data_IF_914320322883
#
_entry.id   IF_914320322883
#
_cell.length_a   1.000
_cell.length_b   1.000
_cell.length_c   1.000
_cell.angle_alpha   90.00
_cell.angle_beta   90.00
_cell.angle_gamma   90.00
#
_symmetry.space_group_name_H-M   'P 1'
#
loop_
_entity.id
_entity.type
_entity.pdbx_description
1 polymer ?
#
# COMPACT_ATOMS: atom_id res chain seq x y z
N UNK A 1 -20.35 13.31 3.84
CA UNK A 1 -19.82 11.52 4.29
C UNK A 1 -19.50 11.59 2.36
N UNK A 2 -18.01 11.39 2.54
CA UNK A 2 -17.47 11.06 1.41
C UNK A 2 -17.34 9.32 0.99
N UNK A 3 -17.26 9.07 -0.31
CA UNK A 3 -17.35 7.85 -0.67
C UNK A 3 -16.06 7.22 -0.24
N UNK A 4 -15.85 6.49 0.42
CA UNK A 4 -14.83 5.37 0.58
C UNK A 4 -14.84 4.42 -0.74
N UNK A 5 -13.53 4.02 -1.11
CA UNK A 5 -13.68 3.10 -2.23
C UNK A 5 -14.83 2.07 -2.44
N UNK A 6 -15.43 1.54 -0.87
CA UNK A 6 -16.86 0.67 -1.67
C UNK A 6 -17.92 1.05 -1.99
N UNK A 7 -17.72 2.77 -1.92
CA UNK A 7 -19.36 3.17 -2.27
C UNK A 7 -19.28 3.41 -3.82
N UNK A 8 -17.93 3.39 -4.58
CA UNK A 8 -17.96 3.20 -6.02
C UNK A 8 -18.35 1.82 -6.01
N UNK A 9 -18.16 0.81 -5.68
CA UNK A 9 -19.37 -0.62 -6.11
C UNK A 9 -20.46 -0.49 -5.76
N UNK A 10 -20.87 0.52 -5.19
CA UNK A 10 -22.45 0.48 -5.03
C UNK A 10 -23.09 0.99 -6.33
N UNK A 11 -22.28 2.15 -6.74
CA UNK A 11 -23.06 3.06 -7.80
C UNK A 11 -21.95 2.34 -9.69
N UNK A 12 -22.57 1.72 -10.43
CA UNK A 12 -22.47 1.28 -11.61
C UNK A 12 -22.23 2.17 -12.17
N UNK A 13 -20.77 2.19 -13.19
CA UNK A 13 -20.51 2.12 -14.09
C UNK A 13 -20.65 3.90 -14.90
N UNK A 14 -21.87 4.56 -14.98
CA UNK A 14 -22.25 5.85 -14.93
C UNK A 14 -21.45 6.86 -14.86
N UNK A 15 -21.02 6.83 -13.68
CA UNK A 15 -20.49 7.84 -12.31
C UNK A 15 -19.13 8.31 -12.89
N UNK A 16 -18.02 7.56 -13.98
CA UNK A 16 -16.98 8.33 -14.03
C UNK A 16 -16.77 9.17 -15.46
N UNK A 17 -17.60 9.23 -15.70
CA UNK A 17 -17.69 10.64 -17.04
C UNK A 17 -17.68 11.69 -16.79
N UNK A 18 -18.06 12.24 -16.04
CA UNK A 18 -18.72 13.50 -15.21
C UNK A 18 -17.64 14.20 -14.35
N UNK A 19 -16.44 12.61 -13.55
CA UNK A 19 -16.14 12.98 -12.19
C UNK A 19 -14.36 13.39 -12.65
N UNK A 20 -14.37 14.94 -12.04
CA UNK A 20 -13.46 15.45 -11.93
C UNK A 20 -12.89 15.24 -10.77
N UNK A 21 -11.75 14.41 -10.61
CA UNK A 21 -10.40 14.52 -8.89
C UNK A 21 -10.40 15.50 -8.42
N UNK A 22 -10.38 15.70 -7.00
CA UNK A 22 -10.27 16.68 -6.25
C UNK A 22 -8.47 16.74 -6.17
N UNK A 23 -7.78 15.53 -6.80
CA UNK A 23 -6.44 15.71 -6.37
C UNK A 23 -5.37 14.50 -6.82
N UNK A 24 -4.71 14.02 -7.02
CA UNK A 24 -3.94 12.96 -7.36
C UNK A 24 -3.82 11.28 -6.44
N UNK A 25 -3.47 11.33 -5.11
CA UNK A 25 -3.65 10.55 -3.87
C UNK A 25 -3.81 10.88 -2.89
N UNK A 26 -4.64 10.36 -2.37
CA UNK A 26 -5.11 10.20 -0.90
C UNK A 26 -4.65 10.46 0.04
N UNK A 27 -3.64 10.92 1.29
CA UNK A 27 -2.38 10.88 2.25
C UNK A 27 -3.00 9.29 2.66
N UNK A 28 -4.12 9.66 3.13
CA UNK A 28 -4.56 8.14 4.09
C UNK A 28 -4.87 6.91 3.31
N UNK A 29 -4.60 6.85 1.54
CA UNK A 29 -4.82 5.75 1.25
C UNK A 29 -4.02 4.05 1.60
N UNK A 30 -2.44 4.59 1.49
CA UNK A 30 -1.29 3.70 1.74
C UNK A 30 -2.07 3.09 3.16
N UNK A 31 -2.32 3.52 4.19
CA UNK A 31 -2.33 3.53 5.90
C UNK A 31 -3.38 2.98 5.70
N UNK A 32 -4.64 2.65 5.39
CA UNK A 32 -5.26 2.32 5.06
C UNK A 32 -5.25 0.64 4.55
N UNK A 33 -4.85 0.55 3.10
CA UNK A 33 -4.22 -0.83 2.60
C UNK A 33 -3.32 -1.33 3.17
N UNK A 34 -2.31 -0.98 4.03
CA UNK A 34 -1.34 -1.51 4.58
C UNK A 34 -1.55 -2.24 6.02
N UNK A 35 -2.41 -0.88 6.87
CA UNK A 35 -2.02 -1.33 8.29
C UNK A 35 -3.95 -1.47 9.01
N UNK A 36 -5.08 -0.91 8.13
CA UNK A 36 -6.10 -0.66 8.79
C UNK A 36 -7.48 -2.22 7.91
N UNK A 37 -7.05 -2.32 6.55
CA UNK A 37 -8.02 -3.18 5.97
C UNK A 37 -7.09 -4.59 5.83
N UNK A 38 -7.49 -5.78 6.59
CA UNK A 38 -7.12 -6.81 6.59
C UNK A 38 -7.45 -7.37 5.22
N UNK A 39 -6.65 -7.87 4.81
CA UNK A 39 -6.43 -9.61 3.54
C UNK A 39 -7.42 -10.54 3.75
N UNK A 40 -6.97 -11.33 5.28
CA UNK A 40 -7.38 -12.18 5.72
C UNK A 40 -7.66 -12.12 7.13
N UNK A 41 -8.42 -12.55 7.81
CA UNK A 41 -8.83 -12.56 9.26
C UNK A 41 -8.86 -14.24 9.47
N UNK A 42 -8.04 -14.27 10.72
CA UNK A 42 -7.81 -15.57 11.31
C UNK A 42 -8.52 -15.61 12.98
N UNK A 43 -9.70 -16.59 13.28
CA UNK A 43 -10.01 -17.26 14.27
C UNK A 43 -9.62 -17.87 14.83
N UNK A 44 -8.79 -18.07 15.85
CA UNK A 44 -8.58 -18.71 16.92
C UNK A 44 -9.13 -19.58 18.12
N UNK A 45 -9.64 -20.69 18.26
CA UNK A 45 -10.52 -20.94 19.33
C UNK A 45 -9.70 -22.69 20.18
N UNK A 46 -9.66 -22.62 21.19
CA UNK A 46 -9.01 -23.53 21.72
C UNK A 46 -10.47 -24.32 22.07
N UNK A 47 -10.83 -25.07 21.20
CA UNK A 47 -11.83 -26.49 21.47
C UNK A 47 -10.78 -28.23 20.89
N UNK A 48 -11.49 -28.87 21.53
CA UNK A 48 -11.26 -30.67 20.77
C UNK A 48 -12.33 -30.51 19.34
N UNK A 49 -11.85 -31.29 18.70
CA UNK A 49 -13.31 -31.72 17.57
C UNK A 49 -14.85 -32.18 18.21
N UNK A 50 -14.09 -33.16 18.85
CA UNK A 50 -15.36 -33.98 19.67
C UNK A 50 -16.29 -33.12 20.70
N UNK A 51 -15.82 -32.20 21.35
CA UNK A 51 -16.62 -30.67 21.95
C UNK A 51 -17.27 -30.12 20.46
N UNK A 52 -16.71 -29.85 19.82
CA UNK A 52 -17.47 -28.94 18.53
C UNK A 52 -18.77 -29.90 17.98
N UNK A 53 -18.92 -31.24 18.29
CA UNK A 53 -20.10 -31.90 17.84
C UNK A 53 -21.26 -31.55 18.36
N UNK A 54 -20.80 -30.78 20.10
CA UNK A 54 -21.96 -30.15 21.04
C UNK A 54 -22.57 -28.99 21.06
N UNK A 55 -23.84 -29.51 20.49
CA UNK A 55 -24.59 -28.31 19.87
C UNK A 55 -24.39 -26.42 20.20
N UNK A 56 -24.09 -26.28 21.34
CA UNK A 56 -23.98 -25.27 22.19
C UNK A 56 -22.75 -24.94 21.64
N UNK A 57 -21.54 -25.22 21.29
CA UNK A 57 -20.26 -25.01 21.31
C UNK A 57 -20.24 -24.36 19.75
N UNK A 58 -20.70 -26.00 18.81
CA UNK A 58 -20.63 -25.39 17.56
C UNK A 58 -21.92 -23.84 16.80
N UNK A 59 -22.53 -23.92 17.71
CA UNK A 59 -23.33 -22.22 17.79
C UNK A 59 -23.20 -21.39 18.38
N UNK A 60 -22.02 -21.51 19.11
CA UNK A 60 -21.22 -20.19 19.58
C UNK A 60 -20.15 -20.01 18.36
N UNK A 61 -19.50 -20.84 17.87
CA UNK A 61 -18.01 -20.43 16.76
C UNK A 61 -18.95 -19.81 15.66
N UNK A 62 -20.26 -20.05 15.53
CA UNK A 62 -20.92 -20.03 13.94
C UNK A 62 -21.34 -18.50 14.49
N UNK A 63 -21.55 -17.92 15.37
CA UNK A 63 -22.17 -16.70 16.10
C UNK A 63 -21.11 -15.85 15.54
N UNK A 64 -19.83 -16.39 16.25
CA UNK A 64 -18.55 -15.41 15.91
C UNK A 64 -18.40 -15.30 14.91
N UNK A 65 -18.53 -16.03 13.81
CA UNK A 65 -17.69 -16.28 12.71
C UNK A 65 -18.63 -15.73 11.64
N UNK A 66 -20.30 -15.28 11.70
CA UNK A 66 -20.87 -14.60 11.38
C UNK A 66 -20.78 -13.05 11.95
N UNK A 67 -20.47 -12.57 13.31
CA UNK A 67 -20.25 -11.38 13.89
C UNK A 67 -18.60 -10.58 12.88
N UNK A 68 -17.67 -11.73 13.38
CA UNK A 68 -16.69 -11.32 12.14
C UNK A 68 -16.63 -11.23 10.59
N UNK A 69 -17.61 -11.53 10.11
CA UNK A 69 -18.25 -11.55 8.73
C UNK A 69 -19.06 -10.11 8.87
N UNK A 70 -19.59 -9.57 9.68
CA UNK A 70 -20.71 -8.51 9.16
C UNK A 70 -19.92 -7.02 9.16
N UNK A 71 -18.54 -7.35 10.11
CA UNK A 71 -17.31 -6.61 10.30
C UNK A 71 -16.56 -6.20 9.08
N UNK A 72 -16.17 -7.03 8.43
CA UNK A 72 -15.46 -6.96 6.78
C UNK A 72 -16.27 -7.20 6.30
N UNK A 73 -17.45 -7.23 5.53
CA UNK A 73 -18.87 -6.95 4.47
C UNK A 73 -18.11 -5.90 3.26
N UNK A 74 -18.50 -6.24 2.10
CA UNK A 74 -18.00 -6.20 1.05
C UNK A 74 -16.30 -5.41 1.06
N UNK A 75 -15.51 -6.40 1.66
CA UNK A 75 -14.59 -5.53 1.48
C UNK A 75 -13.54 -7.08 1.30
N UNK A 76 -13.96 -7.93 1.03
CA UNK A 76 -13.67 -9.57 0.74
C UNK A 76 -12.22 -10.14 1.53
N UNK A 77 -12.82 -9.61 2.33
CA UNK A 77 -11.40 -10.52 3.31
C UNK A 77 -11.89 -11.91 3.83
N UNK A 78 -10.90 -12.75 3.40
CA UNK A 78 -11.13 -14.62 3.61
C UNK A 78 -10.74 -14.86 5.23
N UNK A 79 -11.94 -15.45 5.63
CA UNK A 79 -12.17 -15.61 6.98
C UNK A 79 -11.16 -16.98 7.44
N UNK A 80 -10.64 -17.56 7.88
CA UNK A 80 -9.68 -18.62 8.40
C UNK A 80 -10.34 -18.91 9.92
N UNK A 81 -11.14 -20.72 9.95
CA UNK A 81 -10.99 -20.79 11.42
C UNK A 81 -9.89 -21.72 11.65
N UNK A 82 -9.53 -21.78 12.68
CA UNK A 82 -7.64 -22.16 13.30
C UNK A 82 -8.60 -22.91 14.66
N UNK A 83 -8.56 -24.12 14.84
CA UNK A 83 -8.68 -24.91 16.23
C UNK A 83 -7.49 -25.41 16.82
N UNK A 84 -7.34 -25.16 18.18
CA UNK A 84 -6.06 -25.22 18.68
C UNK A 84 -6.67 -26.82 19.65
N UNK A 85 -6.18 -28.17 19.16
CA UNK A 85 -6.47 -29.22 19.72
C UNK A 85 -5.50 -29.62 21.42
N UNK A 86 -6.20 -29.75 22.43
CA UNK A 86 -5.31 -29.85 23.68
C UNK A 86 -5.64 -31.35 24.14
N UNK A 87 -6.61 -32.25 23.33
CA UNK A 87 -6.16 -33.79 23.99
C UNK A 87 -5.34 -34.58 22.57
N UNK A 88 -4.22 -35.57 22.77
CA UNK A 88 -4.10 -36.21 22.35
C UNK A 88 -5.17 -37.26 21.77
N UNK A 89 -5.83 -37.05 20.80
CA UNK A 89 -6.83 -38.16 20.45
C UNK A 89 -5.95 -38.92 19.19
N UNK A 90 -6.11 -39.85 18.40
CA UNK A 90 -5.14 -41.35 17.83
C UNK A 90 -5.89 -40.69 16.40
N UNK A 91 -7.01 -40.68 16.44
CA UNK A 91 -7.56 -39.86 15.04
C UNK A 91 -7.21 -38.84 14.58
N UNK A 92 -6.86 -37.73 15.59
CA UNK A 92 -6.05 -36.59 15.22
C UNK A 92 -5.14 -36.26 14.75
N UNK A 93 -4.09 -37.15 15.58
CA UNK A 93 -2.67 -38.12 14.94
C UNK A 93 -2.43 -38.71 13.78
N UNK A 94 -3.45 -39.46 13.57
CA UNK A 94 -3.60 -39.84 12.11
C UNK A 94 -4.28 -38.28 11.14
N UNK A 95 -4.99 -37.72 11.23
CA UNK A 95 -5.15 -36.74 10.72
C UNK A 95 -4.37 -35.64 10.37
N UNK A 96 -3.25 -35.42 11.30
CA UNK A 96 -1.99 -34.18 11.13
C UNK A 96 -0.90 -34.69 11.00
N UNK A 97 -0.88 -36.33 10.78
CA UNK A 97 0.38 -37.32 9.87
C UNK A 97 -0.53 -37.33 8.24
N UNK A 98 -1.41 -37.20 8.16
CA UNK A 98 -2.41 -37.20 7.03
C UNK A 98 -2.34 -35.55 5.98
N UNK A 99 -2.01 -34.70 6.30
CA UNK A 99 -1.51 -33.21 6.21
C UNK A 99 -0.30 -33.47 5.32
N UNK A 100 0.40 -34.84 4.96
CA UNK A 100 1.54 -35.12 4.16
C UNK A 100 0.44 -36.08 3.26
N UNK A 101 -0.43 -36.70 3.20
CA UNK A 101 -0.72 -37.47 2.28
C UNK A 101 -2.68 -37.99 2.76
N UNK A 102 -3.30 -37.15 1.35
CA UNK A 102 -4.57 -37.49 0.90
C UNK A 102 -5.78 -38.44 2.41
N UNK A 103 -6.21 -37.98 3.64
CA UNK A 103 -6.71 -38.49 4.33
C UNK A 103 -7.87 -39.21 3.79
N UNK A 104 -8.10 -40.48 3.38
CA UNK A 104 -9.07 -41.43 3.07
C UNK A 104 -10.23 -41.85 4.35
N UNK A 105 -9.87 -40.34 5.21
CA UNK A 105 -11.29 -40.86 5.90
C UNK A 105 -12.31 -40.56 5.44
N UNK A 106 -13.64 -40.84 4.65
CA UNK A 106 -14.58 -40.11 3.82
C UNK A 106 -15.01 -39.56 5.06
N UNK A 107 -15.35 -40.02 6.46
CA UNK A 107 -16.56 -39.58 7.50
C UNK A 107 -16.07 -38.39 8.27
N UNK A 108 -15.01 -38.48 8.61
CA UNK A 108 -14.21 -36.90 9.19
C UNK A 108 -14.44 -35.90 8.23
N UNK A 109 -13.99 -36.22 6.84
CA UNK A 109 -13.78 -35.07 5.43
C UNK A 109 -15.13 -34.36 5.16
N UNK A 110 -16.47 -35.17 5.47
CA UNK A 110 -17.47 -34.97 5.30
C UNK A 110 -18.36 -34.12 6.38
N UNK A 111 -17.84 -34.49 7.72
CA UNK A 111 -18.25 -33.69 8.89
C UNK A 111 -17.68 -32.70 9.30
N UNK A 112 -16.31 -31.98 8.47
CA UNK A 112 -15.37 -31.04 8.71
C UNK A 112 -16.10 -30.24 7.24
N UNK A 113 -16.48 -30.55 5.87
CA UNK A 113 -17.28 -29.77 4.94
C UNK A 113 -18.59 -29.26 5.37
N UNK A 114 -19.58 -29.97 6.28
CA UNK A 114 -21.24 -29.85 6.70
C UNK A 114 -20.35 -28.49 8.04
N UNK A 115 -19.83 -28.42 8.61
CA UNK A 115 -19.40 -27.52 9.33
C UNK A 115 -19.03 -26.59 8.76
N UNK A 116 -18.00 -26.50 8.19
CA UNK A 116 -17.88 -25.31 7.12
C UNK A 116 -18.47 -24.52 6.45
N UNK A 117 -19.78 -25.43 5.87
CA UNK A 117 -20.54 -24.76 5.03
C UNK A 117 -21.70 -24.09 5.83
N UNK A 118 -21.97 -24.47 7.29
CA UNK A 118 -22.76 -23.92 8.21
C UNK A 118 -21.87 -22.66 8.99
N UNK A 119 -21.03 -22.56 8.69
CA UNK A 119 -20.15 -21.40 8.79
C UNK A 119 -20.13 -20.53 8.00
N UNK A 120 -20.69 -21.02 6.73
CA UNK A 120 -20.69 -20.68 5.12
C UNK A 120 -18.90 -19.91 4.74
N UNK A 121 -17.84 -20.82 5.14
CA UNK A 121 -16.60 -20.56 4.66
C UNK A 121 -16.26 -21.63 4.07
N UNK A 122 -15.18 -21.77 3.54
CA UNK A 122 -14.59 -22.64 2.10
C UNK A 122 -14.04 -23.67 2.89
N UNK A 123 -13.20 -25.24 2.54
CA UNK A 123 -12.87 -25.92 3.61
C UNK A 123 -11.26 -26.03 3.84
N UNK A 124 -11.06 -24.95 3.02
CA UNK A 124 -9.36 -24.55 2.85
C UNK A 124 -9.17 -23.07 3.57
N UNK A 125 -10.38 -22.69 4.42
CA UNK A 125 -10.35 -22.18 5.57
C UNK A 125 -10.17 -22.50 6.94
N UNK A 126 -10.36 -23.44 6.97
CA UNK A 126 -10.54 -24.37 8.34
C UNK A 126 -9.10 -25.54 8.37
N UNK A 127 -8.61 -25.18 9.67
CA UNK A 127 -7.12 -25.80 10.12
C UNK A 127 -7.17 -26.03 11.44
N UNK A 128 -5.84 -27.10 11.65
CA UNK A 128 -6.20 -27.21 13.40
C UNK A 128 -4.82 -27.36 13.71
N UNK A 129 -4.00 -27.30 15.33
CA UNK A 129 -2.93 -27.09 15.64
C UNK A 129 -3.47 -28.12 16.47
N UNK A 130 -2.07 -29.45 16.52
CA UNK A 130 -2.17 -29.52 18.04
C UNK A 130 -0.83 -29.32 19.02
N UNK A 131 -1.77 -28.54 20.01
CA UNK A 131 -0.74 -27.92 20.87
C UNK A 131 0.29 -28.18 21.66
N UNK A 132 -0.21 -29.80 21.77
CA UNK A 132 0.72 -30.61 22.63
C UNK A 132 1.69 -31.43 22.29
N UNK A 133 2.06 -31.31 21.14
CA UNK A 133 3.12 -31.80 20.28
C UNK A 133 4.04 -30.65 19.46
N UNK A 134 5.15 -30.39 19.97
CA UNK A 134 6.09 -29.10 19.45
C UNK A 134 5.83 -29.60 17.83
N UNK A 135 6.27 -30.09 17.66
CA UNK A 135 7.18 -30.82 16.25
C UNK A 135 5.86 -30.64 14.90
N UNK A 136 4.47 -31.34 15.60
CA UNK A 136 3.41 -31.35 14.96
C UNK A 136 2.78 -29.88 15.14
N UNK A 137 2.94 -28.94 15.67
CA UNK A 137 2.37 -27.65 16.45
C UNK A 137 3.36 -26.81 15.11
N UNK A 138 4.53 -26.97 14.78
CA UNK A 138 5.47 -26.23 14.05
C UNK A 138 4.92 -26.61 12.87
N UNK A 139 4.99 -27.61 12.46
CA UNK A 139 4.94 -27.84 10.99
C UNK A 139 3.08 -27.16 10.64
N UNK A 140 2.42 -27.58 11.69
CA UNK A 140 0.98 -26.83 11.38
C UNK A 140 0.82 -25.66 11.04
N UNK A 141 1.80 -24.62 12.13
CA UNK A 141 1.71 -23.20 11.59
C UNK A 141 2.42 -23.02 10.32
N UNK A 142 3.36 -23.38 10.12
CA UNK A 142 3.95 -23.30 8.87
C UNK A 142 3.23 -23.47 7.50
N UNK A 143 2.54 -24.44 8.00
CA UNK A 143 1.38 -24.90 7.05
C UNK A 143 0.40 -23.72 6.34
N UNK A 144 -0.23 -23.18 7.90
CA UNK A 144 -1.39 -22.58 7.80
C UNK A 144 -0.63 -21.44 7.51
N UNK A 145 0.17 -20.72 7.65
CA UNK A 145 1.11 -19.73 7.52
C UNK A 145 1.07 -19.17 5.83
N UNK A 146 1.64 -20.20 5.40
CA UNK A 146 1.58 -20.75 3.69
C UNK A 146 0.45 -20.35 3.07
N UNK A 147 -0.87 -21.28 3.69
CA UNK A 147 -1.92 -20.76 3.31
C UNK A 147 -2.72 -19.63 2.92
N UNK A 148 -2.42 -19.13 4.48
CA UNK A 148 -2.82 -17.42 4.81
C UNK A 148 -2.11 -16.66 3.82
N UNK A 149 -1.41 -16.93 4.03
CA UNK A 149 0.12 -15.87 2.83
C UNK A 149 -0.24 -16.22 1.42
N UNK A 150 -1.02 -17.59 0.80
CA UNK A 150 -1.41 -17.61 -0.76
C UNK A 150 -2.71 -16.81 -0.98
N UNK A 151 -3.71 -16.85 0.27
CA UNK A 151 -5.05 -16.17 0.09
C UNK A 151 -4.73 -14.70 0.38
N UNK A 152 -4.13 -14.36 0.99
CA UNK A 152 -3.60 -12.24 1.09
C UNK A 152 -3.05 -12.07 -0.43
N UNK A 153 -2.50 -12.86 -0.96
CA UNK A 153 -1.65 -12.85 -2.59
C UNK A 153 -2.57 -12.67 -3.65
N UNK A 154 -3.66 -14.01 -3.38
CA UNK A 154 -4.70 -13.88 -4.12
C UNK A 154 -5.76 -12.47 -3.82
N UNK A 155 -6.34 -11.98 -2.53
CA UNK A 155 -6.72 -11.05 -1.98
C UNK A 155 -5.96 -9.75 -3.24
N UNK A 156 -5.25 -9.54 -2.73
CA UNK A 156 -4.42 -8.13 -3.49
C UNK A 156 -4.42 -8.14 -5.34
N UNK A 157 -4.63 -9.41 -5.67
CA UNK A 157 -4.31 -10.02 -6.80
C UNK A 157 -6.21 -9.61 -8.00
N UNK A 158 -6.91 -9.96 -6.64
CA UNK A 158 -8.14 -9.24 -7.06
C UNK A 158 -8.72 -8.02 -7.05
N UNK A 159 -7.94 -7.15 -5.92
CA UNK A 159 -7.79 -5.45 -6.05
C UNK A 159 -7.08 -5.42 -7.29
N UNK A 160 -5.92 -5.65 -7.18
CA UNK A 160 -5.50 -5.49 -8.73
C UNK A 160 -6.24 -5.55 -10.03
N UNK A 161 -6.70 -6.77 -10.34
CA UNK A 161 -7.71 -6.60 -11.13
C UNK A 161 -9.29 -5.39 -10.98
N UNK A 162 -9.55 -5.33 -10.46
CA UNK A 162 -10.76 -4.13 -10.13
C UNK A 162 -10.03 -2.89 -10.77
N UNK A 163 -9.01 -2.86 -10.24
CA UNK A 163 -8.29 -1.24 -10.51
C UNK A 163 -7.63 -1.37 -11.93
N UNK A 164 -7.57 -2.24 -12.40
CA UNK A 164 -7.13 -2.60 -13.88
C UNK A 164 -8.44 -2.28 -14.61
N UNK A 165 -10.11 -3.03 -14.33
CA UNK A 165 -10.89 -2.61 -15.06
C UNK A 165 -11.54 -1.27 -15.19
N UNK A 166 -11.20 -0.97 -13.68
CA UNK A 166 -11.16 0.72 -13.92
C UNK A 166 -11.07 1.78 -14.68
N UNK A 167 -9.15 1.58 -14.89
CA UNK A 167 -8.43 2.12 -15.38
C UNK A 167 -8.74 1.98 -16.64
N UNK A 168 -9.06 0.64 -17.54
CA UNK A 168 -8.91 0.57 -19.00
C UNK A 168 -10.32 1.37 -19.26
N UNK A 169 -11.49 1.45 -18.60
CA UNK A 169 -12.53 2.21 -18.62
C UNK A 169 -11.85 3.86 -19.33
N UNK A 170 -11.07 4.20 -18.71
CA UNK A 170 -10.52 5.73 -18.61
C UNK A 170 -9.93 6.30 -20.01
N UNK A 171 -10.76 7.40 -20.18
CA UNK A 171 -9.77 8.50 -21.17
C UNK A 171 -8.30 9.55 -21.15
N UNK A 172 -7.69 8.30 -21.17
CA UNK A 172 -6.12 9.06 -20.85
C UNK A 172 -5.99 10.51 -21.07
N UNK A 173 -6.61 11.25 -22.22
CA UNK A 173 -6.31 12.81 -22.32
C UNK A 173 -7.21 13.05 -21.39
N UNK A 174 -7.94 13.14 -20.85
CA UNK A 174 -9.25 14.25 -20.36
C UNK A 174 -9.18 13.92 -18.87
N UNK A 175 -8.70 12.80 -18.28
CA UNK A 175 -8.45 11.95 -17.04
C UNK A 175 -7.56 11.67 -16.36
N UNK A 176 -5.96 11.99 -16.79
CA UNK A 176 -4.79 11.80 -16.50
C UNK A 176 -4.99 11.90 -14.87
N UNK A 177 -5.30 12.67 -14.09
CA UNK A 177 -5.47 12.33 -12.39
C UNK A 177 -5.83 11.16 -12.21
N UNK A 178 -6.74 10.51 -12.63
CA UNK A 178 -7.82 8.99 -12.50
C UNK A 178 -6.51 7.77 -13.32
N UNK A 179 -6.07 8.66 -14.08
CA UNK A 179 -4.84 7.46 -14.93
C UNK A 179 -3.72 7.12 -14.02
N UNK A 180 -3.21 8.40 -13.53
CA UNK A 180 -2.00 8.29 -12.47
C UNK A 180 -2.35 7.54 -11.26
N UNK A 181 -3.25 8.34 -10.74
CA UNK A 181 -3.60 7.16 -9.47
C UNK A 181 -4.00 5.85 -9.67
N UNK A 182 -4.63 5.37 -10.92
CA UNK A 182 -4.89 3.99 -10.85
C UNK A 182 -3.56 3.06 -11.01
N UNK A 183 -3.15 3.38 -12.25
CA UNK A 183 -1.51 2.75 -11.82
C UNK A 183 -0.28 3.22 -10.81
N UNK A 184 -0.56 3.98 -10.04
CA UNK A 184 0.12 3.94 -8.68
C UNK A 184 -0.72 3.18 -7.98
N UNK A 185 -2.06 2.90 -7.72
CA UNK A 185 -2.35 1.60 -7.05
C UNK A 185 -2.08 0.26 -7.69
N UNK A 186 -1.97 -0.05 -9.00
CA UNK A 186 -1.57 -1.08 -9.65
C UNK A 186 -0.21 -1.60 -9.48
N UNK A 187 0.73 -0.51 -9.43
CA UNK A 187 2.08 -0.78 -8.61
C UNK A 187 1.90 -1.36 -7.27
N UNK A 188 1.33 -0.38 -6.52
CA UNK A 188 1.09 -0.68 -4.92
C UNK A 188 1.01 -2.30 -4.81
N UNK A 189 -0.22 -2.39 -5.28
CA UNK A 189 -0.64 -4.24 -4.93
C UNK A 189 0.12 -5.33 -5.90
N UNK A 190 1.11 -4.64 -6.85
CA UNK A 190 1.85 -5.55 -7.80
C UNK A 190 3.03 -5.95 -6.49
N UNK A 191 3.70 -4.54 -6.10
CA UNK A 191 4.86 -4.59 -4.82
C UNK A 191 4.44 -4.96 -3.98
N UNK A 192 3.51 -5.00 -2.81
CA UNK A 192 3.19 -6.15 -1.51
C UNK A 192 3.19 -7.61 -2.05
N UNK A 193 2.85 -7.86 -3.38
CA UNK A 193 2.96 -9.23 -3.97
C UNK A 193 4.28 -9.84 -4.42
N UNK A 194 5.16 -8.57 -4.15
CA UNK A 194 6.61 -8.69 -4.45
C UNK A 194 6.85 -9.59 -6.06
N UNK A 195 5.90 -8.66 -6.94
CA UNK A 195 5.92 -8.93 -8.37
C UNK A 195 7.07 -7.48 -8.61
N UNK A 196 8.12 -7.68 -8.42
CA UNK A 196 8.81 -6.31 -8.58
C UNK A 196 9.20 -5.38 -9.96
N UNK A 197 8.88 -6.49 -11.16
CA UNK A 197 9.16 -5.97 -12.56
C UNK A 197 7.58 -4.97 -13.38
N UNK A 198 6.76 -5.89 -12.60
CA UNK A 198 5.11 -5.58 -13.04
C UNK A 198 5.22 -4.23 -12.25
N UNK A 199 5.66 -3.92 -10.95
CA UNK A 199 5.10 -2.58 -9.66
C UNK A 199 6.05 -1.99 -10.71
N UNK A 200 6.97 -1.97 -11.43
CA UNK A 200 8.01 -0.82 -11.54
C UNK A 200 7.28 -0.21 -13.02
N UNK A 201 7.05 -1.46 -13.85
CA UNK A 201 5.87 -0.87 -14.76
C UNK A 201 5.07 0.27 -14.80
N UNK A 202 4.11 0.02 -13.60
CA UNK A 202 3.18 0.51 -13.28
C UNK A 202 3.50 1.73 -13.10
N UNK A 203 4.59 1.97 -11.95
CA UNK A 203 4.98 3.37 -11.44
C UNK A 203 6.06 4.38 -12.42
N UNK A 204 6.39 3.57 -13.47
CA UNK A 204 7.09 4.33 -14.39
C UNK A 204 5.92 4.81 -15.32
N UNK A 205 4.59 4.24 -15.89
CA UNK A 205 3.49 4.58 -16.30
C UNK A 205 2.96 6.09 -15.56
N UNK A 206 2.38 5.61 -14.36
CA UNK A 206 2.44 6.74 -13.63
C UNK A 206 3.09 7.88 -13.36
N UNK A 207 5.12 7.85 -13.62
CA UNK A 207 5.21 8.50 -13.36
C UNK A 207 5.14 9.43 -15.26
N UNK A 208 5.23 8.51 -16.12
CA UNK A 208 4.80 9.49 -17.36
C UNK A 208 3.66 9.84 -17.48
N UNK A 209 2.85 9.45 -17.11
CA UNK A 209 1.22 10.17 -17.07
C UNK A 209 1.19 11.72 -16.20
N UNK A 210 2.10 11.16 -15.32
CA UNK A 210 2.38 12.20 -14.79
C UNK A 210 3.04 13.38 -14.85
N UNK A 211 4.22 13.58 -15.44
CA UNK A 211 4.55 15.03 -16.38
C UNK A 211 3.72 15.65 -17.57
N UNK A 212 2.91 15.10 -17.98
CA UNK A 212 2.34 14.95 -19.17
C UNK A 212 1.09 16.08 -18.45
N UNK A 213 0.84 16.03 -17.35
CA UNK A 213 0.00 17.35 -16.96
C UNK A 213 0.54 18.54 -16.60
N UNK A 214 -0.39 19.06 -17.26
CA UNK A 214 0.25 21.28 -17.08
C UNK A 214 -0.02 21.32 -16.12
N UNK A 215 1.06 21.90 -15.94
CA UNK A 215 1.41 22.62 -14.26
C UNK A 215 0.71 24.15 -14.35
N UNK A 216 0.19 24.07 -13.37
CA UNK A 216 -1.07 25.42 -12.88
C UNK A 216 -0.32 25.74 -11.10
N UNK A 217 -0.55 26.52 -10.85
CA UNK A 217 -0.12 27.13 -9.50
C UNK A 217 -0.90 26.27 -8.48
N UNK A 218 -1.98 26.26 -8.53
CA UNK A 218 -2.60 25.01 -7.82
C UNK A 218 -2.46 23.86 -7.50
N UNK A 219 -1.78 23.21 -8.60
CA UNK A 219 -1.65 21.54 -8.34
C UNK A 219 0.17 21.30 -8.84
N UNK A 220 1.45 22.31 -8.82
CA UNK A 220 2.84 22.03 -8.57
C UNK A 220 3.46 21.99 -7.87
N UNK A 221 2.40 21.92 -6.27
CA UNK A 221 3.04 21.38 -4.99
C UNK A 221 2.56 20.01 -5.25
N UNK A 222 1.85 19.65 -6.07
CA UNK A 222 0.78 18.24 -5.24
C UNK A 222 1.84 17.53 -6.82
N UNK A 223 2.14 17.82 -7.58
CA UNK A 223 2.46 17.51 -8.88
C UNK A 223 4.19 16.84 -8.48
N UNK A 224 4.80 17.45 -8.23
CA UNK A 224 6.17 17.86 -7.66
C UNK A 224 6.42 16.73 -6.18
N UNK A 225 5.30 16.94 -5.59
CA UNK A 225 5.37 15.57 -4.40
C UNK A 225 5.19 13.81 -4.78
N UNK A 226 4.15 13.98 -5.34
CA UNK A 226 3.64 12.37 -5.99
C UNK A 226 4.70 12.64 -7.32
N UNK A 227 5.11 13.06 -7.95
CA UNK A 227 6.48 12.65 -8.49
C UNK A 227 7.70 11.96 -7.72
N UNK A 228 8.24 12.78 -6.77
CA UNK A 228 9.29 12.52 -5.86
C UNK A 228 8.29 11.30 -5.26
N UNK A 229 7.01 10.91 -4.57
CA UNK A 229 6.75 9.58 -4.31
C UNK A 229 6.81 8.09 -5.32
N UNK A 230 6.69 8.91 -6.54
CA UNK A 230 6.73 7.52 -8.12
C UNK A 230 7.89 7.70 -7.86
N UNK A 231 9.29 8.60 -7.88
CA UNK A 231 10.39 8.43 -8.09
C UNK A 231 11.15 7.47 -6.58
N UNK A 232 10.75 7.65 -5.84
CA UNK A 232 11.14 6.69 -4.30
C UNK A 232 10.56 5.43 -4.70
N UNK A 233 9.44 4.88 -5.41
CA UNK A 233 8.93 3.85 -5.64
C UNK A 233 9.51 3.24 -6.59
N UNK A 234 10.06 3.96 -8.17
CA UNK A 234 11.02 2.86 -8.65
C UNK A 234 11.69 3.04 -8.41
N UNK A 235 13.01 3.92 -7.87
CA UNK A 235 14.24 3.24 -7.47
C UNK A 235 14.11 2.14 -6.55
N UNK A 236 13.01 2.13 -5.30
CA UNK A 236 13.30 0.99 -4.91
C UNK A 236 12.80 -0.05 -5.80
N UNK A 237 12.24 -0.53 -6.26
CA UNK A 237 12.10 -1.73 -7.37
C UNK A 237 13.29 -2.16 -8.58
N UNK A 238 13.93 -0.65 -8.65
CA UNK A 238 15.32 -1.21 -9.23
C UNK A 238 16.01 -1.54 -8.45
N UNK A 239 16.50 -1.46 -7.41
CA UNK A 239 17.15 -2.40 -6.65
C UNK A 239 16.38 -3.59 -5.90
N UNK A 240 15.20 -3.76 -5.86
CA UNK A 240 14.56 -5.42 -5.55
C UNK A 240 14.76 -5.87 -6.93
N UNK A 241 15.71 -5.05 -7.97
CA UNK A 241 15.63 -5.94 -9.74
C UNK A 241 16.74 -6.36 -9.75
N UNK A 242 17.98 -5.87 -8.92
CA UNK A 242 18.81 -6.09 -8.70
C UNK A 242 19.98 -4.83 -9.55
N UNK A 243 19.26 -3.91 -10.13
CA UNK A 243 19.96 -3.15 -11.37
C UNK A 243 20.09 -1.78 -10.88
N UNK A 244 20.60 -1.44 -10.36
CA UNK A 244 21.46 -0.34 -9.58
C UNK A 244 22.21 1.12 -10.35
N UNK A 245 22.52 0.62 -11.61
CA UNK A 245 22.83 1.56 -12.55
C UNK A 245 21.39 2.08 -12.94
N UNK A 246 20.57 1.55 -13.36
CA UNK A 246 18.78 1.87 -13.88
C UNK A 246 18.50 2.71 -12.83
N UNK A 247 18.67 2.70 -11.50
CA UNK A 247 18.16 3.49 -10.54
C UNK A 247 18.76 4.64 -10.36
N UNK A 248 20.64 4.63 -10.75
CA UNK A 248 20.99 6.05 -10.55
C UNK A 248 20.89 6.56 -12.00
N UNK A 249 20.37 5.85 -12.96
CA UNK A 249 20.62 6.91 -14.26
C UNK A 249 18.89 7.60 -14.03
N UNK A 250 17.72 6.98 -13.75
CA UNK A 250 16.67 7.18 -13.57
C UNK A 250 16.37 8.39 -12.85
N UNK A 251 17.13 8.59 -11.55
CA UNK A 251 17.14 9.47 -10.51
C UNK A 251 18.13 10.72 -11.15
N UNK A 252 19.09 10.61 -11.42
CA UNK A 252 19.56 12.10 -12.42
C UNK A 252 18.66 12.26 -13.67
N UNK A 253 18.15 11.80 -14.02
CA UNK A 253 16.52 11.95 -14.83
C UNK A 253 15.93 13.15 -14.45
N UNK A 254 15.64 12.15 -13.21
CA UNK A 254 14.66 12.94 -12.23
C UNK A 254 15.00 14.30 -11.57
N UNK A 255 16.25 14.35 -10.98
CA UNK A 255 16.63 15.70 -10.60
C UNK A 255 16.57 16.94 -11.98
N UNK A 256 17.14 16.19 -13.10
CA UNK A 256 17.45 17.40 -14.33
C UNK A 256 15.70 17.54 -14.72
N UNK A 257 15.15 16.58 -14.87
CA UNK A 257 13.36 17.07 -15.34
C UNK A 257 13.10 18.16 -14.16
N UNK A 258 13.45 18.20 -13.00
CA UNK A 258 12.62 19.03 -11.71
C UNK A 258 13.37 20.05 -11.20
N UNK A 259 14.75 20.01 -11.31
CA UNK A 259 15.70 21.01 -10.55
C UNK A 259 15.57 22.32 -11.34
N UNK A 260 15.11 22.59 -12.64
CA UNK A 260 14.71 23.71 -13.34
C UNK A 260 13.50 23.81 -13.69
N UNK A 261 12.36 23.11 -13.63
CA UNK A 261 10.79 22.98 -14.06
C UNK A 261 10.22 23.76 -12.59
N UNK A 262 10.41 23.67 -11.70
CA UNK A 262 9.93 24.30 -10.57
C UNK A 262 10.76 25.93 -9.45
N UNK A 263 11.87 26.51 -10.18
CA UNK A 263 12.96 27.42 -9.89
C UNK A 263 12.43 28.60 -10.59
N UNK A 264 11.39 28.46 -11.12
CA UNK A 264 10.17 30.08 -11.46
C UNK A 264 9.58 31.01 -10.22
N UNK A 265 9.13 29.63 -9.42
CA UNK A 265 8.20 29.83 -8.16
C UNK A 265 9.34 30.72 -7.23
N UNK A 266 8.65 31.60 -6.48
CA UNK A 266 9.17 32.80 -5.65
C UNK A 266 9.95 32.25 -4.15
N UNK A 267 10.13 30.81 -3.91
CA UNK A 267 10.15 30.12 -2.51
C UNK A 267 11.52 29.27 -3.46
N UNK A 268 13.17 29.97 -3.47
CA UNK A 268 13.64 28.86 -3.80
C UNK A 268 14.45 28.02 -2.96
N UNK A 269 14.07 28.14 -1.14
CA UNK A 269 14.21 27.74 0.12
C UNK A 269 13.10 26.48 -0.08
N UNK A 270 12.54 26.55 -0.38
CA UNK A 270 11.25 25.40 -0.65
C UNK A 270 11.97 23.93 -1.44
N UNK A 271 12.18 24.63 -2.96
CA UNK A 271 13.08 24.18 -3.79
C UNK A 271 14.55 23.18 -3.39
N UNK A 272 15.24 23.71 -2.89
CA UNK A 272 16.38 23.52 -2.14
C UNK A 272 15.81 22.18 -0.90
N UNK A 273 15.02 22.15 -0.14
CA UNK A 273 14.36 21.29 0.74
C UNK A 273 13.99 20.23 -0.24
N UNK A 274 13.32 20.29 -1.32
CA UNK A 274 12.66 19.43 -1.89
C UNK A 274 14.01 18.90 -2.52
N UNK A 275 15.12 19.03 -3.13
CA UNK A 275 15.95 18.53 -3.66
C UNK A 275 16.90 17.82 -2.64
N UNK A 276 17.13 18.56 -1.25
CA UNK A 276 18.04 17.82 -0.60
C UNK A 276 17.45 16.34 -0.11
N UNK A 277 15.61 16.56 0.23
CA UNK A 277 15.04 15.58 0.38
C UNK A 277 14.60 14.06 -0.62
N UNK A 278 15.21 14.64 -1.92
CA UNK A 278 15.50 13.73 -3.65
C UNK A 278 16.78 13.13 -2.90
N UNK A 279 17.85 13.72 -2.71
CA UNK A 279 19.00 13.50 -2.68
C UNK A 279 19.21 12.05 -1.37
N UNK A 280 18.85 12.63 -0.45
CA UNK A 280 18.49 11.90 0.76
C UNK A 280 17.79 10.44 0.50
N UNK A 281 16.91 10.17 0.49
CA UNK A 281 15.79 9.53 -0.33
C UNK A 281 17.01 8.09 -0.80
N UNK A 282 17.60 8.73 -1.89
CA UNK A 282 18.41 8.14 -2.67
C UNK A 282 19.24 7.46 -2.17
N UNK A 283 20.37 8.35 -1.24
CA UNK A 283 21.06 7.51 -0.49
C UNK A 283 20.82 6.74 0.63
N UNK A 284 20.07 6.74 1.06
CA UNK A 284 19.19 5.57 2.22
C UNK A 284 18.84 4.35 1.46
N UNK A 285 17.71 4.63 -0.04
CA UNK A 285 17.89 3.53 -0.44
C UNK A 285 19.03 2.69 -0.86
N UNK A 286 19.57 3.55 -1.79
CA UNK A 286 21.07 2.91 -2.05
C UNK A 286 21.63 2.51 -0.95
N UNK A 287 22.15 2.77 0.43
CA UNK A 287 22.62 2.17 1.23
C UNK A 287 21.75 1.09 2.09
N UNK A 288 20.41 1.11 2.07
CA UNK A 288 19.64 -0.10 2.14
C UNK A 288 19.96 -1.22 1.50
N UNK A 289 19.86 -1.02 -0.35
CA UNK A 289 20.36 -2.03 -1.26
C UNK A 289 21.50 -2.45 -1.19
N UNK A 290 22.59 -2.01 -0.89
CA UNK A 290 23.71 -2.34 -0.34
C UNK A 290 23.79 -3.49 0.68
N UNK A 291 22.88 -2.97 1.75
CA UNK A 291 23.23 -3.93 3.16
C UNK A 291 22.09 -5.14 2.76
N UNK A 292 21.02 -5.09 2.03
CA UNK A 292 20.03 -6.22 1.69
C UNK A 292 20.58 -6.69 0.65
N UNK A 293 20.63 -6.89 -0.35
CA UNK A 293 21.25 -7.46 -1.58
C UNK A 293 22.92 -7.12 -1.87
N UNK A 294 23.53 -7.35 -0.76
CA UNK A 294 24.79 -7.24 -0.81
C UNK A 294 25.23 -6.57 -2.12
N UNK A 295 25.10 -5.45 -2.88
CA UNK A 295 25.73 -4.83 -3.91
C UNK A 295 26.78 -4.36 -3.73
N UNK A 296 28.04 -4.70 -4.20
CA UNK A 296 29.56 -3.93 -4.33
C UNK A 296 29.58 -2.92 -4.62
N UNK A 297 29.74 -1.53 -3.39
CA UNK A 297 29.44 -0.71 -4.40
C UNK A 297 30.71 -0.30 -4.68
N UNK A 298 30.88 0.83 -5.58
CA UNK A 298 32.25 1.46 -6.29
C UNK A 298 32.70 2.85 -5.89
N UNK A 299 33.94 3.17 -6.10
CA UNK A 299 34.32 4.31 -5.58
C UNK A 299 33.75 5.49 -5.98
N UNK A 300 32.79 5.31 -7.06
CA UNK A 300 32.18 6.22 -7.88
C UNK A 300 30.81 6.12 -7.71
N UNK A 301 29.89 4.96 -7.39
CA UNK A 301 28.70 4.76 -7.41
C UNK A 301 28.69 4.69 -5.46
N UNK A 302 28.48 5.19 -4.85
CA UNK A 302 28.02 5.19 -3.03
C UNK A 302 27.01 5.74 -2.34
N UNK A 303 26.00 5.42 -1.77
CA UNK A 303 25.09 6.54 -0.77
C UNK A 303 25.66 7.67 -0.56
N UNK A 304 27.80 7.18 -0.44
CA UNK A 304 27.99 8.77 0.52
C UNK A 304 28.03 9.93 -0.26
N UNK A 305 28.52 9.97 -1.74
CA UNK A 305 28.02 11.00 -2.72
C UNK A 305 26.80 11.53 -2.72
N UNK A 306 25.14 11.43 -2.66
CA UNK A 306 24.05 11.41 -2.41
C UNK A 306 23.67 11.96 -1.40
N UNK A 307 24.43 11.53 -0.12
CA UNK A 307 24.45 12.21 1.27
C UNK A 307 24.93 13.51 1.22
N UNK A 308 26.51 13.48 0.64
CA UNK A 308 26.78 14.98 0.38
C UNK A 308 26.12 16.06 -0.36
N UNK A 309 25.50 15.14 -1.09
CA UNK A 309 25.09 16.36 -2.31
C UNK A 309 23.67 16.75 -1.79
N UNK A 310 22.86 16.02 -0.64
CA UNK A 310 21.77 16.06 -0.45
C UNK A 310 22.05 17.29 1.19
N UNK A 311 23.57 17.61 1.86
CA UNK A 311 23.91 18.57 2.79
C UNK A 311 24.20 19.53 2.07
N UNK A 312 24.58 19.14 0.59
CA UNK A 312 24.83 20.60 -0.02
C UNK A 312 23.22 21.32 -0.05
N UNK A 313 22.60 20.98 -0.45
CA UNK A 313 21.06 21.47 -0.83
C UNK A 313 20.68 21.67 0.51
N UNK A 314 20.87 21.28 1.50
CA UNK A 314 20.44 21.62 3.07
C UNK A 314 20.85 23.62 3.23
N UNK A 315 22.57 23.68 3.42
CA UNK A 315 23.14 24.90 3.18
C UNK A 315 22.50 25.75 1.88
N UNK A 316 22.00 25.43 0.86
CA UNK A 316 21.44 26.43 -0.17
C UNK A 316 20.00 27.08 0.38
N UNK A 317 19.52 25.86 0.80
CA UNK A 317 18.44 26.44 1.59
C UNK A 317 18.28 26.98 2.72
N UNK A 318 18.83 27.12 3.86
CA UNK A 318 19.57 28.01 4.63
C UNK A 318 19.56 29.39 4.19
N UNK A 319 20.73 29.37 3.09
CA UNK A 319 20.91 30.84 2.75
C UNK A 319 19.77 31.42 1.81
N UNK A 320 18.88 30.69 0.62
CA UNK A 320 18.14 31.20 0.92
C UNK A 320 16.80 31.76 1.36
N UNK A 321 16.77 30.51 2.61
CA UNK A 321 15.69 31.13 3.15
C UNK A 321 16.03 32.51 3.91
N UNK A 322 17.21 32.75 4.56
CA UNK A 322 17.46 33.81 5.53
C UNK A 322 17.40 35.01 4.25
N UNK A 323 17.82 34.96 2.64
CA UNK A 323 17.47 35.87 2.14
C UNK A 323 16.12 36.31 1.90
N UNK A 324 15.01 35.36 1.65
CA UNK A 324 13.70 36.24 1.79
C UNK A 324 13.10 36.95 2.86
N UNK A 325 13.55 35.80 4.17
CA UNK A 325 13.07 36.55 5.72
C UNK A 325 13.36 37.98 5.52
N UNK A 326 14.75 38.86 5.04
CA UNK A 326 14.87 40.09 4.76
C UNK A 326 14.13 41.15 3.89
N UNK A 327 13.15 39.93 3.20
CA UNK A 327 12.47 40.89 2.11
C UNK A 327 11.16 41.21 2.87
N UNK A 328 10.48 40.31 3.99
CA UNK A 328 9.01 40.25 4.22
C UNK A 328 8.99 41.75 5.17
N UNK A 329 7.73 41.86 5.09
CA UNK A 329 7.32 42.98 5.80
C UNK A 329 6.23 42.48 7.05
N UNK A 330 5.86 43.00 8.12
CA UNK A 330 5.32 42.49 9.35
C UNK A 330 3.98 42.30 9.24
N UNK A 331 3.54 43.06 8.18
CA UNK A 331 1.81 42.74 7.12
C UNK A 331 1.94 41.50 6.54
N UNK A 332 3.32 40.94 5.74
CA UNK A 332 2.72 39.76 4.84
C UNK A 332 3.42 38.33 5.96
N UNK A 333 4.14 38.64 7.10
CA UNK A 333 4.12 37.42 8.14
C UNK A 333 3.19 36.98 8.74
N UNK A 334 2.00 38.59 9.09
CA UNK A 334 0.87 38.12 10.07
C UNK A 334 -0.15 37.92 9.14
N UNK A 335 -0.55 37.86 7.81
CA UNK A 335 -1.45 37.56 6.87
C UNK A 335 -0.70 35.84 6.50
N UNK A 336 0.70 35.37 6.31
CA UNK A 336 0.79 34.16 6.18
C UNK A 336 0.64 32.92 7.49
N UNK A 337 0.53 34.23 8.73
CA UNK A 337 0.44 33.19 9.77
C UNK A 337 -1.10 33.02 9.98
N UNK A 338 -1.69 33.69 9.41
CA UNK A 338 -2.87 33.84 9.81
C UNK A 338 -3.70 32.86 9.05
N UNK A 339 -3.01 32.33 7.24
CA UNK A 339 -3.19 31.37 6.65
C UNK A 339 -3.14 29.92 7.16
N UNK A 340 -2.02 29.80 7.86
CA UNK A 340 -1.53 28.99 8.21
C UNK A 340 -2.36 28.24 9.35
N UNK A 341 -2.60 29.13 10.21
CA UNK A 341 -3.67 29.04 11.29
C UNK A 341 -5.16 28.46 11.19
N UNK A 342 -5.83 29.15 9.86
CA UNK A 342 -7.25 28.90 9.57
C UNK A 342 -7.27 27.77 8.67
N UNK A 343 -6.48 27.40 7.57
CA UNK A 343 -5.83 26.26 6.85
C UNK A 343 -5.94 24.75 7.09
N UNK A 344 -6.86 24.02 7.21
CA UNK A 344 -6.78 22.53 7.54
C UNK A 344 -6.28 21.73 6.54
N UNK A 345 -5.58 20.51 7.13
CA UNK A 345 -4.65 19.66 6.43
C UNK A 345 -5.59 18.90 5.42
N UNK A 346 -5.04 19.09 4.36
CA UNK A 346 -5.63 18.38 2.97
C UNK A 346 -5.47 16.45 3.01
N UNK A 347 -6.70 16.19 2.22
CA UNK A 347 -6.89 14.96 1.90
C UNK A 347 -5.87 14.52 0.81
N UNK A 348 -5.11 14.68 -0.07
CA UNK A 348 -4.07 14.22 -0.97
C UNK A 348 -2.71 14.77 -0.98
N UNK A 349 -1.92 14.01 -1.12
CA UNK A 349 -0.32 14.35 -0.57
C UNK A 349 -0.06 15.37 -1.60
N UNK A 350 0.89 16.14 -0.98
CA UNK A 350 1.12 17.42 -1.72
C UNK A 350 0.30 18.64 -2.22
N UNK A 351 -0.98 18.51 -1.54
CA UNK A 351 -1.51 19.61 -1.87
C UNK A 351 -1.80 20.84 -1.20
N UNK A 352 -1.60 21.69 -1.04
CA UNK A 352 -1.42 23.15 -0.33
C UNK A 352 -3.20 23.38 0.21
N UNK A 353 -3.19 23.97 1.17
CA UNK A 353 -4.75 23.65 2.07
C UNK A 353 -5.11 25.46 2.02
N UNK A 354 -4.42 26.20 1.55
CA UNK A 354 -4.72 27.50 1.08
C UNK A 354 -5.41 27.37 -0.95
N UNK A 355 -5.14 26.41 -1.11
CA UNK A 355 -5.47 26.35 -2.65
C UNK A 355 -6.69 25.45 -3.15
N UNK A 356 -7.35 25.33 -1.71
CA UNK A 356 -8.73 24.47 -1.91
C UNK A 356 -10.05 24.98 -2.98
N UNK A 357 -10.46 24.68 -3.81
CA UNK A 357 -10.98 25.53 -4.65
C UNK A 357 -12.35 25.08 -3.85
N UNK A 358 -12.68 26.69 -3.47
CA UNK A 358 -14.24 27.01 -2.71
C UNK A 358 -15.62 26.54 -3.54
N UNK A 359 -15.21 26.40 -4.86
CA UNK A 359 -16.61 26.28 -5.93
C UNK A 359 -16.76 24.53 -5.48
N UNK A 360 -16.66 23.80 -4.57
CA UNK A 360 -16.90 22.49 -4.08
C UNK A 360 -17.93 22.11 -2.86
N UNK A 361 -18.48 23.69 -2.30
CA UNK A 361 -19.68 23.43 -1.61
C UNK A 361 -20.88 24.11 -2.09
N UNK A 362 -21.65 22.89 -2.58
CA UNK A 362 -23.02 23.08 -3.13
C UNK A 362 -23.54 21.76 -2.72
#
# INVERSE_FOLDING_TARGET
>A
MHPTIPTILLFGIKSYERYVPNGLIKKNWLRKHLYLLPAVAALFKQIDWEEIQENHNRQAIITEINHLKSEVINRQVKIVLVLLISKQSPAIDLILNLFEYQADDPLFKDQTTKFCDECDISPKCFFYIPIQNETQCHNAVLKIEAVMNDMARNHYAFKAKLIKTLKDQLNKTTQNYLFVRHEFKLGFYHEIRQIHSTALSHYKNAYTSLIEIRLNPMNCSEIKNIAALLNYKIIKMFFNLNVPLDAISYFKRHIEIFQNKFVSDQIRFEHFDWLSKQYLMFAELFDMAIATFHLAPSATHNPGVYYFESAVYLLKRRSSALESLHQLNQNEMDFASDILAKHKDTDFIGQLPWFQNDSCKV
#
